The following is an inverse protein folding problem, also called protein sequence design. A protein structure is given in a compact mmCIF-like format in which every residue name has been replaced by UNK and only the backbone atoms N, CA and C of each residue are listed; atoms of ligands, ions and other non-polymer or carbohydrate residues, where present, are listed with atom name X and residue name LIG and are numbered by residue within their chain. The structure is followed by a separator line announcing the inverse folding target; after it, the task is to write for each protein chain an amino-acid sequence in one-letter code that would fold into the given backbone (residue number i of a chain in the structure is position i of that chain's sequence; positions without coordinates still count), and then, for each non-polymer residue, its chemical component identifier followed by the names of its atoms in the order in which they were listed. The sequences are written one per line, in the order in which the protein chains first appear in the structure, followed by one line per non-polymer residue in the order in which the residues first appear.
data_IF_223997260575
#
_entry.id   IF_223997260575
#
_cell.length_a   1.000
_cell.length_b   1.000
_cell.length_c   1.000
_cell.angle_alpha   90.00
_cell.angle_beta   90.00
_cell.angle_gamma   90.00
#
_symmetry.space_group_name_H-M   'P 1'
#
loop_
_entity.id
_entity.type
_entity.pdbx_description
1 polymer ?
#
# COMPACT_ATOMS: atom_id res chain seq x y z
N UNK A 1 -9.65 -19.02 60.86
CA UNK A 1 -8.68 -17.90 60.84
C UNK A 1 -6.98 -18.53 59.96
N UNK A 2 -6.56 -18.70 58.60
CA UNK A 2 -7.32 -17.11 57.94
C UNK A 2 -6.87 -17.56 56.33
N UNK A 3 -7.89 -18.03 55.49
CA UNK A 3 -8.14 -16.62 54.56
C UNK A 3 -7.15 -16.58 53.59
N UNK A 4 -7.32 -16.93 52.23
CA UNK A 4 -7.12 -16.55 51.12
C UNK A 4 -7.19 -15.67 50.15
N UNK A 5 -6.36 -14.45 50.26
CA UNK A 5 -6.54 -13.67 49.07
C UNK A 5 -4.87 -13.28 48.24
N UNK A 6 -5.10 -14.15 46.89
CA UNK A 6 -4.76 -13.14 45.71
C UNK A 6 -5.14 -12.06 45.26
N UNK A 7 -4.71 -11.29 44.02
CA UNK A 7 -3.52 -10.93 43.93
C UNK A 7 -3.45 -9.14 43.12
N UNK A 8 -2.33 -8.62 42.95
CA UNK A 8 -2.32 -7.44 42.36
C UNK A 8 -0.69 -7.11 42.02
N UNK A 9 -0.33 -7.54 40.94
CA UNK A 9 0.23 -6.43 39.78
C UNK A 9 1.38 -5.55 40.84
N UNK A 10 2.34 -5.33 40.68
CA UNK A 10 3.34 -4.02 39.87
C UNK A 10 4.41 -4.75 39.81
N UNK A 11 4.76 -4.21 38.36
CA UNK A 11 5.64 -4.87 37.07
C UNK A 11 7.05 -3.92 37.90
N UNK A 12 7.92 -4.19 38.20
CA UNK A 12 9.18 -3.60 37.10
C UNK A 12 10.37 -4.77 37.22
N UNK A 13 10.51 -4.90 35.70
CA UNK A 13 11.91 -4.75 34.69
C UNK A 13 13.72 -5.76 35.68
N UNK A 14 13.06 -7.36 35.82
CA UNK A 14 14.64 -7.80 35.74
C UNK A 14 14.91 -8.22 34.25
N UNK A 15 15.03 -7.41 33.49
CA UNK A 15 16.13 -7.84 32.20
C UNK A 15 17.54 -7.52 32.51
N UNK A 16 18.06 -7.86 32.27
CA UNK A 16 20.31 -8.39 32.05
C UNK A 16 20.72 -7.96 32.73
N UNK A 17 21.59 -8.89 32.93
CA UNK A 17 23.41 -8.90 32.89
C UNK A 17 23.83 -10.43 33.33
N UNK A 18 23.56 -11.55 32.40
CA UNK A 18 24.65 -12.13 32.05
C UNK A 18 25.27 -11.45 31.14
N UNK A 19 26.95 -11.51 32.07
CA UNK A 19 28.08 -11.00 31.14
C UNK A 19 28.39 -11.51 29.83
N UNK A 20 27.99 -11.09 28.70
CA UNK A 20 28.15 -11.92 27.53
C UNK A 20 29.80 -11.41 27.54
N UNK A 21 30.83 -12.26 27.70
CA UNK A 21 32.01 -12.43 27.55
C UNK A 21 32.15 -13.14 25.88
N UNK A 22 32.23 -11.57 25.21
CA UNK A 22 32.59 -11.45 23.64
C UNK A 22 34.25 -11.66 24.16
N UNK A 23 34.90 -12.70 24.11
CA UNK A 23 36.04 -13.05 24.18
C UNK A 23 37.03 -12.62 22.54
N UNK A 24 37.56 -11.29 22.56
CA UNK A 24 37.55 -10.66 21.01
C UNK A 24 38.85 -11.87 21.04
N UNK A 25 38.79 -12.89 19.53
CA UNK A 25 39.83 -13.50 19.35
C UNK A 25 41.16 -13.10 19.38
N UNK A 26 40.85 -12.00 18.63
CA UNK A 26 42.25 -11.25 18.28
C UNK A 26 43.31 -10.79 19.68
N UNK A 27 42.24 -10.38 20.90
CA UNK A 27 42.54 -10.25 21.54
C UNK A 27 43.58 -11.11 22.79
N UNK A 28 43.26 -12.36 22.69
CA UNK A 28 43.15 -13.49 23.15
C UNK A 28 44.84 -14.23 22.58
N UNK A 29 44.60 -14.10 21.20
CA UNK A 29 45.65 -14.83 20.56
C UNK A 29 47.09 -13.44 20.63
N UNK A 30 46.78 -11.76 20.56
CA UNK A 30 47.94 -11.20 21.34
C UNK A 30 48.69 -11.31 22.46
N UNK A 31 47.64 -12.03 23.53
CA UNK A 31 47.76 -12.10 24.83
C UNK A 31 49.02 -13.46 24.71
N UNK A 32 48.31 -14.49 24.01
CA UNK A 32 49.76 -16.06 24.07
C UNK A 32 50.44 -15.41 23.05
N UNK A 33 50.70 -14.57 22.36
CA UNK A 33 51.81 -14.15 21.50
C UNK A 33 52.75 -12.92 22.47
N UNK A 34 52.55 -13.00 23.62
CA UNK A 34 53.35 -11.96 24.55
C UNK A 34 54.44 -13.17 25.17
N UNK A 35 55.54 -12.27 25.54
CA UNK A 35 56.56 -12.59 25.73
C UNK A 35 56.47 -12.98 27.44
N UNK A 36 55.42 -12.83 28.11
CA UNK A 36 55.69 -13.11 29.11
C UNK A 36 54.79 -14.91 29.23
N UNK A 37 54.27 -15.11 28.13
CA UNK A 37 53.77 -16.37 28.39
C UNK A 37 54.86 -17.98 27.56
N UNK A 38 56.11 -16.88 26.95
CA UNK A 38 57.16 -17.97 26.09
C UNK A 38 57.52 -18.99 27.93
N UNK A 39 57.82 -20.16 27.16
CA UNK A 39 57.53 -21.41 27.93
C UNK A 39 58.98 -21.19 29.25
N UNK A 40 60.47 -20.91 28.31
CA UNK A 40 61.46 -20.51 28.72
C UNK A 40 61.49 -19.40 30.17
N UNK A 41 61.06 -18.21 29.75
CA UNK A 41 60.59 -17.06 30.73
C UNK A 41 59.69 -18.19 32.19
N UNK A 42 58.41 -18.60 31.88
CA UNK A 42 57.90 -19.46 32.75
C UNK A 42 58.65 -20.05 33.83
N UNK A 43 59.52 -20.59 32.89
CA UNK A 43 60.71 -21.95 33.50
C UNK A 43 61.75 -21.15 34.54
N UNK A 44 62.37 -20.28 34.16
CA UNK A 44 63.06 -18.93 34.86
C UNK A 44 62.43 -18.19 36.00
N UNK A 45 61.10 -18.17 36.12
CA UNK A 45 60.56 -17.70 37.05
C UNK A 45 60.54 -18.57 38.18
N UNK A 46 60.29 -19.82 37.92
CA UNK A 46 59.82 -21.07 38.92
C UNK A 46 61.28 -21.04 39.55
N UNK A 47 62.56 -20.93 39.03
CA UNK A 47 64.08 -21.50 39.72
C UNK A 47 64.92 -20.72 40.07
N UNK A 48 64.66 -19.89 41.29
CA UNK A 48 65.48 -19.06 41.47
C UNK A 48 67.08 -19.39 41.79
N UNK A 49 68.15 -18.58 41.62
CA UNK A 49 69.27 -18.95 40.62
C UNK A 49 70.54 -19.52 41.99
N UNK A 50 69.55 -19.88 43.39
CA UNK A 50 70.03 -20.33 44.40
C UNK A 50 69.75 -21.45 45.30
N UNK A 51 68.90 -22.19 44.06
CA UNK A 51 68.15 -23.80 44.58
C UNK A 51 69.30 -24.75 45.03
N UNK A 52 69.44 -25.74 45.75
CA UNK A 52 69.86 -27.29 45.64
C UNK A 52 69.39 -27.70 44.74
N UNK A 53 69.78 -28.61 43.69
CA UNK A 53 69.65 -29.17 42.27
C UNK A 53 69.06 -30.37 42.81
N UNK A 54 68.32 -30.70 44.00
CA UNK A 54 67.51 -31.99 44.00
C UNK A 54 66.03 -31.27 44.32
N UNK A 55 66.17 -30.27 44.81
CA UNK A 55 64.82 -29.34 44.92
C UNK A 55 64.29 -28.94 43.94
N UNK A 56 65.29 -28.60 42.61
CA UNK A 56 65.02 -27.87 41.41
C UNK A 56 64.40 -29.28 40.73
N UNK A 57 64.82 -30.17 40.69
CA UNK A 57 64.54 -31.77 39.88
C UNK A 57 62.75 -31.89 40.37
N UNK A 58 63.15 -32.14 41.91
CA UNK A 58 61.49 -32.12 42.00
C UNK A 58 60.47 -30.95 41.35
N UNK A 59 60.47 -30.00 41.30
CA UNK A 59 59.65 -28.62 41.09
C UNK A 59 59.66 -29.21 39.76
N UNK A 60 60.91 -29.25 38.28
CA UNK A 60 60.81 -28.94 37.22
C UNK A 60 59.63 -31.00 37.17
N UNK A 61 60.01 -31.86 37.91
CA UNK A 61 59.25 -32.96 37.75
C UNK A 61 57.97 -32.75 38.06
N UNK A 62 57.53 -32.23 39.11
CA UNK A 62 56.12 -31.77 39.32
C UNK A 62 55.78 -30.96 38.59
N UNK A 63 56.10 -29.98 38.52
CA UNK A 63 55.91 -28.85 36.63
C UNK A 63 55.30 -29.83 35.17
N UNK A 64 56.49 -30.73 35.51
CA UNK A 64 56.49 -31.70 34.04
C UNK A 64 54.71 -32.65 34.17
N UNK A 65 54.69 -32.74 35.29
CA UNK A 65 52.81 -34.10 35.43
C UNK A 65 52.42 -33.24 35.63
N UNK A 66 52.23 -31.67 36.03
CA UNK A 66 51.19 -31.02 35.98
C UNK A 66 50.80 -30.84 34.68
N UNK A 67 51.90 -29.48 33.67
CA UNK A 67 51.52 -30.09 32.23
C UNK A 67 51.25 -31.09 31.51
N UNK A 68 51.64 -32.07 31.76
CA UNK A 68 51.11 -33.37 31.37
C UNK A 68 49.73 -33.59 31.11
N UNK A 69 49.41 -33.33 32.97
CA UNK A 69 47.90 -33.79 33.86
C UNK A 69 46.85 -32.45 32.45
N UNK A 70 47.37 -31.22 32.26
CA UNK A 70 46.71 -30.23 32.40
C UNK A 70 46.74 -30.41 30.71
N UNK A 71 47.90 -30.43 29.76
CA UNK A 71 47.38 -31.30 28.31
C UNK A 71 46.36 -31.90 28.12
N UNK A 72 46.65 -32.92 28.55
CA UNK A 72 45.46 -34.39 28.74
C UNK A 72 44.26 -33.77 28.71
N UNK A 73 43.71 -32.61 29.92
CA UNK A 73 42.84 -32.73 30.15
C UNK A 73 42.16 -31.50 28.86
N UNK A 74 42.89 -30.92 29.00
CA UNK A 74 42.85 -29.82 27.88
C UNK A 74 41.93 -30.58 26.65
N UNK A 75 43.19 -31.29 26.22
CA UNK A 75 43.18 -32.26 24.96
C UNK A 75 41.78 -32.72 24.58
N UNK A 76 41.45 -33.89 26.04
CA UNK A 76 40.01 -34.51 25.95
C UNK A 76 38.66 -33.55 26.16
N UNK A 77 39.43 -32.46 26.59
CA UNK A 77 37.74 -31.27 26.87
C UNK A 77 37.82 -30.84 25.15
N UNK A 78 38.84 -30.44 24.11
CA UNK A 78 38.48 -30.49 22.88
C UNK A 78 37.61 -31.13 22.46
N UNK A 79 38.24 -32.74 22.84
CA UNK A 79 37.29 -33.87 21.63
C UNK A 79 36.02 -33.58 21.50
N UNK A 80 35.81 -33.81 23.60
CA UNK A 80 34.36 -33.84 23.46
C UNK A 80 33.44 -32.53 22.68
N UNK A 81 33.64 -31.06 22.89
CA UNK A 81 33.47 -30.19 22.49
C UNK A 81 33.32 -30.61 20.61
N UNK A 82 34.41 -30.47 20.13
CA UNK A 82 34.36 -31.20 18.80
C UNK A 82 33.34 -32.48 18.68
N UNK A 83 33.24 -33.21 19.23
CA UNK A 83 32.53 -34.35 19.45
C UNK A 83 30.72 -33.51 19.14
N UNK A 84 30.12 -32.73 20.25
CA UNK A 84 29.47 -32.03 20.31
C UNK A 84 28.90 -31.42 19.10
N UNK A 85 29.71 -30.80 18.52
CA UNK A 85 29.47 -29.83 17.07
C UNK A 85 29.07 -30.82 16.20
N UNK A 86 30.39 -32.04 16.19
CA UNK A 86 30.19 -32.75 15.09
C UNK A 86 28.51 -33.62 15.43
N UNK A 87 28.39 -33.87 16.37
CA UNK A 87 26.54 -34.61 16.45
C UNK A 87 25.67 -33.33 16.47
N UNK A 88 25.89 -32.34 16.48
CA UNK A 88 25.13 -31.15 16.12
C UNK A 88 24.85 -30.72 14.78
N UNK A 89 25.63 -30.72 14.47
CA UNK A 89 25.96 -30.02 12.66
C UNK A 89 24.49 -30.58 12.12
N UNK A 90 24.58 -31.81 11.68
CA UNK A 90 22.88 -32.55 10.78
C UNK A 90 21.98 -31.71 11.38
N UNK A 91 21.97 -31.59 12.70
CA UNK A 91 20.40 -30.95 13.20
C UNK A 91 20.53 -29.49 12.33
N UNK A 92 21.62 -28.74 12.21
CA UNK A 92 22.35 -27.48 12.03
C UNK A 92 21.61 -27.16 10.69
N UNK A 93 22.21 -28.42 10.13
CA UNK A 93 22.01 -28.31 8.49
C UNK A 93 19.96 -28.30 7.87
N UNK A 94 19.82 -29.60 8.66
CA UNK A 94 18.21 -29.82 8.64
C UNK A 94 17.55 -28.31 8.90
N UNK A 95 17.89 -27.58 10.15
CA UNK A 95 17.18 -26.31 10.18
C UNK A 95 17.42 -25.26 9.46
N UNK A 96 18.41 -25.28 8.51
CA UNK A 96 18.75 -24.29 7.40
C UNK A 96 18.15 -24.72 6.83
N UNK A 97 18.08 -26.06 5.59
CA UNK A 97 17.25 -26.58 4.65
C UNK A 97 15.86 -26.44 5.06
N UNK A 98 15.22 -26.77 6.02
CA UNK A 98 13.69 -25.99 6.41
C UNK A 98 13.83 -24.79 6.16
N UNK A 99 14.68 -23.60 7.12
CA UNK A 99 14.01 -22.73 6.84
C UNK A 99 14.19 -21.90 5.05
N UNK A 100 14.95 -22.69 4.28
CA UNK A 100 15.06 -22.44 2.99
C UNK A 100 13.68 -22.52 2.46
N UNK A 101 13.24 -23.36 2.63
CA UNK A 101 12.24 -24.14 1.60
C UNK A 101 11.02 -23.64 2.58
N UNK A 102 10.89 -22.78 4.04
CA UNK A 102 9.44 -22.14 3.81
C UNK A 102 9.98 -20.92 3.72
N UNK A 103 10.96 -20.10 3.51
CA UNK A 103 10.98 -18.93 2.78
C UNK A 103 10.55 -18.68 1.54
N UNK A 104 11.20 -20.04 0.18
CA UNK A 104 10.70 -20.05 -1.06
C UNK A 104 9.50 -19.94 -0.94
N UNK A 105 8.52 -21.41 -0.37
CA UNK A 105 7.36 -21.01 0.14
C UNK A 105 6.27 -19.91 0.28
N UNK A 106 7.06 -19.09 1.32
CA UNK A 106 6.27 -17.98 1.54
C UNK A 106 6.74 -16.66 0.73
N UNK A 107 8.07 -16.83 -0.81
CA UNK A 107 7.75 -16.16 -1.25
C UNK A 107 6.57 -16.27 -2.53
N UNK A 108 6.49 -17.36 -2.54
CA UNK A 108 5.35 -17.96 -3.63
C UNK A 108 3.97 -17.27 -3.11
N UNK A 109 3.88 -17.84 -1.83
CA UNK A 109 2.48 -17.33 -1.66
C UNK A 109 2.26 -15.24 -1.76
N UNK A 110 3.37 -14.75 -1.21
CA UNK A 110 3.69 -13.25 -1.38
C UNK A 110 3.55 -12.82 -2.95
N UNK A 111 4.15 -13.73 -3.89
CA UNK A 111 3.73 -13.30 -5.39
C UNK A 111 2.27 -13.52 -5.52
N UNK A 112 1.82 -14.93 -5.06
CA UNK A 112 0.26 -14.71 -5.31
C UNK A 112 -0.58 -13.73 -4.83
N UNK A 113 -0.11 -13.50 -3.79
CA UNK A 113 -0.82 -12.29 -3.24
C UNK A 113 -1.12 -10.62 -3.89
N UNK A 114 0.53 -10.50 -4.45
CA UNK A 114 0.91 -9.29 -5.10
C UNK A 114 -0.11 -9.17 -6.42
N UNK A 115 0.16 -10.43 -7.07
CA UNK A 115 -1.04 -10.93 -8.40
C UNK A 115 -2.01 -10.79 -8.17
N UNK A 116 -3.11 -11.54 -7.12
CA UNK A 116 -4.37 -10.66 -6.87
C UNK A 116 -4.64 -9.58 -6.04
N UNK A 117 -3.99 -8.62 -5.68
CA UNK A 117 -3.81 -7.17 -5.44
C UNK A 117 -4.11 -6.31 -6.28
N UNK A 118 -3.11 -6.69 -7.52
CA UNK A 118 -2.71 -5.70 -8.76
C UNK A 118 -3.61 -6.40 -9.61
N UNK A 119 -4.46 -7.34 -9.43
CA UNK A 119 -6.09 -7.50 -10.46
C UNK A 119 -7.19 -7.10 -9.85
N UNK A 120 -7.28 -7.15 -8.28
CA UNK A 120 -8.17 -6.46 -7.72
C UNK A 120 -8.22 -4.81 -8.14
N UNK A 121 -7.04 -4.28 -8.27
CA UNK A 121 -6.70 -2.76 -8.21
C UNK A 121 -7.00 -2.82 -9.74
N UNK A 122 -6.50 -3.04 -10.53
CA UNK A 122 -7.08 -3.28 -11.92
C UNK A 122 -8.62 -3.07 -12.12
N UNK A 123 -9.36 -4.27 -11.13
CA UNK A 123 -10.43 -4.23 -11.91
C UNK A 123 -11.28 -3.13 -10.98
N UNK A 124 -10.86 -3.17 -10.04
CA UNK A 124 -12.01 -1.41 -9.01
C UNK A 124 -11.72 -0.39 -9.60
N UNK A 125 -10.02 -0.66 -10.02
CA UNK A 125 -10.12 1.01 -10.75
C UNK A 125 -11.05 1.30 -12.62
N UNK A 126 -11.15 0.19 -12.92
CA UNK A 126 -12.32 0.12 -13.85
C UNK A 126 -13.23 0.21 -13.88
N UNK A 127 -14.13 -0.35 -13.05
CA UNK A 127 -15.44 -0.32 -12.67
C UNK A 127 -15.98 0.66 -11.52
N UNK A 128 -14.66 1.83 -11.29
CA UNK A 128 -15.14 2.65 -10.31
C UNK A 128 -15.63 3.91 -11.56
N UNK A 129 -13.87 3.77 -12.84
CA UNK A 129 -14.42 4.55 -13.41
C UNK A 129 -15.10 4.99 -14.56
N UNK A 130 -16.38 3.10 -15.11
CA UNK A 130 -17.03 3.10 -15.79
C UNK A 130 -18.29 3.38 -15.32
N UNK A 131 -18.32 3.32 -13.63
CA UNK A 131 -19.38 4.24 -13.03
C UNK A 131 -19.78 5.53 -13.11
N UNK A 132 -17.89 6.34 -12.59
CA UNK A 132 -17.96 7.77 -13.28
C UNK A 132 -18.63 8.42 -14.31
N UNK A 133 -17.92 7.33 -15.44
CA UNK A 133 -18.57 7.66 -16.99
C UNK A 133 -20.02 7.66 -16.93
N UNK A 134 -20.69 7.02 -16.57
CA UNK A 134 -22.28 6.39 -16.16
C UNK A 134 -22.38 7.52 -15.99
N UNK A 135 -22.01 7.81 -14.85
CA UNK A 135 -22.38 9.41 -13.98
C UNK A 135 -22.86 10.79 -14.81
N UNK A 136 -21.87 10.75 -15.50
CA UNK A 136 -21.74 11.88 -16.23
C UNK A 136 -22.38 11.84 -17.03
N UNK A 137 -22.44 10.72 -17.91
CA UNK A 137 -23.69 10.64 -19.08
C UNK A 137 -24.85 10.91 -17.92
N UNK A 138 -25.05 10.49 -17.44
CA UNK A 138 -26.48 10.97 -16.55
C UNK A 138 -26.81 12.16 -16.29
N UNK A 139 -25.82 12.46 -16.14
CA UNK A 139 -25.75 14.46 -15.50
C UNK A 139 -25.56 15.33 -16.85
N UNK A 140 -24.96 14.63 -17.90
CA UNK A 140 -25.17 15.54 -19.32
C UNK A 140 -26.59 15.46 -19.80
N UNK A 141 -27.29 13.90 -19.49
CA UNK A 141 -28.70 14.16 -19.64
C UNK A 141 -29.73 14.98 -18.99
N UNK A 142 -29.22 15.02 -17.92
CA UNK A 142 -30.38 15.17 -16.77
C UNK A 142 -30.10 16.81 -17.21
N UNK A 143 -29.13 17.28 -17.38
CA UNK A 143 -28.53 18.99 -17.85
C UNK A 143 -29.47 19.72 -19.19
N UNK A 144 -29.60 18.32 -19.86
CA UNK A 144 -30.08 18.63 -21.25
C UNK A 144 -31.99 18.46 -21.46
N UNK A 145 -32.36 17.39 -20.49
CA UNK A 145 -33.74 17.55 -19.89
C UNK A 145 -33.85 18.78 -19.65
N UNK A 146 -33.46 19.51 -18.71
CA UNK A 146 -33.17 20.55 -17.68
C UNK A 146 -33.59 21.73 -18.44
N UNK A 147 -32.12 21.92 -19.48
CA UNK A 147 -32.57 22.91 -20.12
C UNK A 147 -33.56 22.95 -21.08
N UNK A 148 -34.19 21.99 -22.31
CA UNK A 148 -35.70 21.62 -22.60
C UNK A 148 -36.68 21.90 -21.94
N UNK A 149 -36.28 21.53 -20.56
CA UNK A 149 -38.26 21.96 -19.48
C UNK A 149 -38.13 23.32 -19.44
N UNK A 150 -36.58 23.95 -18.87
CA UNK A 150 -36.34 25.32 -18.76
C UNK A 150 -36.92 26.25 -19.33
N UNK A 151 -36.55 25.96 -21.10
CA UNK A 151 -37.04 26.23 -22.28
C UNK A 151 -38.36 26.36 -22.59
N UNK A 152 -38.82 24.87 -22.35
CA UNK A 152 -40.59 24.73 -22.30
C UNK A 152 -41.37 25.37 -21.13
N UNK A 153 -40.83 26.08 -20.24
CA UNK A 153 -41.52 26.72 -19.22
C UNK A 153 -41.48 28.15 -19.65
N UNK A 154 -40.83 28.51 -20.39
CA UNK A 154 -40.48 30.10 -20.76
C UNK A 154 -41.72 29.87 -21.78
N UNK A 155 -41.72 29.09 -22.81
CA UNK A 155 -42.57 29.04 -23.68
C UNK A 155 -44.22 28.44 -22.77
N UNK A 156 -44.47 28.58 -21.94
CA UNK A 156 -45.33 28.40 -21.07
C UNK A 156 -46.03 29.70 -21.00
N UNK A 157 -45.43 31.06 -21.64
CA UNK A 157 -46.05 32.69 -21.31
C UNK A 157 -45.96 32.85 -23.01
N UNK A 158 -47.01 31.49 -23.45
CA UNK A 158 -47.42 31.90 -25.06
C UNK A 158 -47.44 32.96 -25.72
N UNK A 159 -48.70 33.90 -25.22
CA UNK A 159 -48.55 35.49 -25.44
C UNK A 159 -47.33 36.04 -25.63
N UNK A 160 -46.70 35.72 -24.83
CA UNK A 160 -45.18 36.87 -25.16
C UNK A 160 -44.73 36.79 -26.14
N UNK A 161 -44.32 34.81 -26.57
CA UNK A 161 -43.97 34.36 -27.82
C UNK A 161 -44.53 35.13 -29.43
N UNK A 162 -45.66 34.68 -29.05
CA UNK A 162 -46.88 35.16 -29.44
C UNK A 162 -46.60 36.72 -30.38
N UNK A 163 -46.36 38.00 -29.16
CA UNK A 163 -46.17 39.47 -29.59
C UNK A 163 -44.90 39.31 -30.39
N UNK A 164 -43.93 38.90 -29.66
CA UNK A 164 -42.70 38.95 -30.80
C UNK A 164 -42.65 38.43 -31.84
N UNK A 165 -42.89 37.16 -31.71
CA UNK A 165 -43.03 37.00 -33.76
C UNK A 165 -43.62 37.55 -34.74
N UNK A 166 -45.03 38.29 -33.94
CA UNK A 166 -45.86 39.31 -34.73
C UNK A 166 -44.97 40.80 -35.07
N UNK A 167 -44.26 40.87 -33.76
CA UNK A 167 -43.54 42.35 -33.95
C UNK A 167 -42.79 41.85 -35.23
N UNK A 168 -41.91 40.51 -35.07
CA UNK A 168 -40.32 40.49 -36.30
C UNK A 168 -41.26 40.27 -37.53
N UNK A 169 -42.56 40.05 -37.86
CA UNK A 169 -43.33 39.84 -39.21
C UNK A 169 -43.25 41.51 -39.42
N UNK A 170 -43.85 42.12 -38.50
CA UNK A 170 -44.05 43.66 -38.74
C UNK A 170 -43.09 44.51 -39.23
N UNK A 171 -41.71 44.14 -38.55
CA UNK A 171 -40.47 44.47 -38.65
C UNK A 171 -39.58 43.88 -40.05
N UNK A 172 -40.35 43.01 -41.04
CA UNK A 172 -39.94 42.50 -41.92
C UNK A 172 -38.93 41.68 -41.69
N UNK A 173 -38.28 40.95 -40.45
CA UNK A 173 -37.49 39.77 -40.19
C UNK A 173 -38.18 38.40 -40.30
N UNK A 174 -38.63 38.40 -41.21
CA UNK A 174 -39.13 36.87 -41.58
C UNK A 174 -38.53 35.90 -41.41
N UNK A 175 -37.16 35.72 -41.48
CA UNK A 175 -36.05 34.61 -41.19
C UNK A 175 -36.00 34.17 -40.01
N UNK A 176 -35.46 35.24 -38.85
CA UNK A 176 -35.51 35.33 -37.86
C UNK A 176 -36.97 35.22 -36.93
N UNK A 177 -38.09 35.14 -37.48
CA UNK A 177 -39.15 34.91 -37.21
C UNK A 177 -39.27 33.62 -37.83
N UNK A 178 -39.07 32.82 -38.76
CA UNK A 178 -39.26 31.46 -38.68
C UNK A 178 -38.32 30.84 -38.09
N UNK A 179 -37.01 31.08 -38.04
CA UNK A 179 -35.82 30.60 -36.69
C UNK A 179 -36.23 30.44 -35.04
N UNK A 180 -37.39 31.39 -34.82
CA UNK A 180 -37.95 30.88 -33.26
C UNK A 180 -38.91 30.08 -33.81
N UNK A 181 -40.04 29.94 -34.74
CA UNK A 181 -40.89 29.53 -35.07
C UNK A 181 -40.69 27.86 -34.80
N UNK A 182 -39.28 27.39 -35.52
CA UNK A 182 -38.87 26.37 -36.09
C UNK A 182 -38.47 25.50 -34.09
N UNK A 183 -37.79 26.76 -33.96
CA UNK A 183 -37.21 26.23 -31.95
C UNK A 183 -38.62 25.77 -31.69
N UNK A 184 -39.86 26.48 -31.49
CA UNK A 184 -40.77 26.80 -30.89
C UNK A 184 -41.30 24.78 -31.32
N UNK A 185 -41.32 24.81 -32.59
CA UNK A 185 -41.66 23.61 -33.24
C UNK A 185 -41.28 22.14 -32.32
N UNK A 186 -39.80 22.41 -32.32
CA UNK A 186 -38.83 21.49 -32.03
C UNK A 186 -39.09 21.36 -29.80
N UNK A 187 -40.03 22.12 -29.36
CA UNK A 187 -40.37 22.03 -28.15
C UNK A 187 -41.48 21.77 -28.07
N UNK A 188 -42.41 21.26 -28.92
CA UNK A 188 -44.05 21.00 -28.88
C UNK A 188 -43.69 19.44 -28.74
N UNK A 189 -42.67 18.68 -28.76
CA UNK A 189 -42.77 17.19 -28.84
C UNK A 189 -42.86 17.18 -26.59
N UNK A 190 -42.23 18.28 -25.96
CA UNK A 190 -41.99 18.41 -24.67
C UNK A 190 -43.81 18.28 -23.98
N UNK A 191 -45.02 18.22 -25.29
CA UNK A 191 -46.36 18.90 -24.62
C UNK A 191 -47.40 17.62 -25.44
N UNK A 192 -46.97 16.62 -25.85
CA UNK A 192 -47.53 16.05 -26.93
C UNK A 192 -48.73 15.38 -26.31
N UNK A 193 -48.25 14.94 -24.74
CA UNK A 193 -49.47 14.38 -24.01
C UNK A 193 -50.38 15.18 -22.98
N UNK A 194 -50.33 16.58 -22.92
CA UNK A 194 -50.56 17.48 -22.23
C UNK A 194 -52.04 17.98 -22.81
N UNK A 195 -52.82 18.36 -22.06
CA UNK A 195 -53.94 19.58 -22.64
C UNK A 195 -53.56 20.51 -23.60
N UNK A 196 -52.94 21.37 -23.45
CA UNK A 196 -52.34 21.99 -24.13
C UNK A 196 -51.50 21.91 -25.60
N UNK A 197 -51.54 20.56 -25.99
CA UNK A 197 -50.49 20.08 -27.18
C UNK A 197 -51.67 20.64 -28.05
N UNK A 198 -52.61 20.66 -28.48
CA UNK A 198 -53.67 21.32 -29.63
C UNK A 198 -53.37 22.56 -29.17
N UNK A 199 -53.99 23.18 -28.80
CA UNK A 199 -53.74 24.61 -28.91
C UNK A 199 -52.45 25.64 -29.14
N UNK A 200 -51.12 24.56 -28.95
CA UNK A 200 -49.95 25.13 -29.17
C UNK A 200 -50.08 25.06 -30.65
N UNK A 201 -50.39 23.35 -31.54
CA UNK A 201 -49.93 23.18 -32.03
C UNK A 201 -50.85 23.50 -33.54
N UNK A 202 -51.99 24.38 -32.99
CA UNK A 202 -52.96 25.25 -34.19
C UNK A 202 -52.39 26.90 -33.63
N UNK A 203 -51.57 27.40 -32.87
CA UNK A 203 -51.05 28.50 -32.74
C UNK A 203 -49.87 28.60 -33.66
N UNK A 204 -49.08 27.21 -33.78
CA UNK A 204 -47.67 27.66 -34.52
C UNK A 204 -48.28 27.46 -35.78
N UNK A 205 -49.05 26.62 -36.12
CA UNK A 205 -49.69 26.54 -38.10
C UNK A 205 -49.86 27.94 -38.04
N UNK A 206 -50.86 28.82 -37.18
CA UNK A 206 -50.94 30.19 -37.90
C UNK A 206 -50.33 31.40 -37.76
N UNK A 207 -48.97 30.90 -37.01
CA UNK A 207 -47.66 31.23 -37.11
C UNK A 207 -47.04 31.44 -38.27
N UNK A 208 -47.04 30.18 -38.64
CA UNK A 208 -46.26 29.54 -40.10
C UNK A 208 -47.37 30.28 -40.96
N UNK A 209 -47.77 30.42 -41.51
CA UNK A 209 -49.07 30.37 -41.97
C UNK A 209 -48.97 32.55 -42.61
N UNK A 210 -49.10 32.73 -41.29
CA UNK A 210 -48.85 34.54 -41.43
C UNK A 210 -47.17 35.08 -42.30
N UNK A 211 -46.26 33.76 -41.76
CA UNK A 211 -44.90 33.98 -41.75
C UNK A 211 -44.80 33.63 -43.63
N UNK A 212 -45.54 32.62 -44.07
CA UNK A 212 -45.61 32.74 -45.32
C UNK A 212 -46.06 33.52 -46.15
N UNK A 213 -47.39 33.97 -45.99
CA UNK A 213 -48.26 35.05 -46.36
C UNK A 213 -47.15 36.55 -46.66
N UNK A 214 -46.68 36.74 -45.45
CA UNK A 214 -45.55 37.86 -45.40
C UNK A 214 -44.36 37.75 -46.45
N UNK A 215 -43.96 36.78 -46.40
CA UNK A 215 -42.45 36.29 -47.14
C UNK A 215 -43.23 35.85 -48.82
N UNK A 216 -44.72 35.55 -49.10
CA UNK A 216 -44.93 35.85 -50.65
C UNK A 216 -45.55 37.28 -50.84
N UNK A 217 -45.85 38.36 -49.60
CA UNK A 217 -46.02 39.66 -50.31
C UNK A 217 -44.93 40.41 -50.34
N UNK A 218 -43.65 40.11 -49.80
CA UNK A 218 -42.22 40.48 -50.28
C UNK A 218 -41.69 40.08 -51.72
N UNK A 219 -41.92 39.10 -51.71
CA UNK A 219 -41.68 38.76 -53.26
C UNK A 219 -42.64 39.01 -54.52
N UNK A 220 -43.68 39.88 -53.96
CA UNK A 220 -44.59 40.55 -55.19
C UNK A 220 -44.29 41.71 -55.25
N UNK A 221 -43.92 42.61 -54.17
CA UNK A 221 -43.43 43.71 -54.39
C UNK A 221 -42.36 44.26 -55.57
#
# INVERSE_FOLDING_TARGET
MDIFIDPKVYSENEKNNEPNIQINTEETISLFSSLSYLPSIYINSFLPSTISLIKAQNKIVNLLLSLEFTSGSAIEKLHRVVDEIIQQSPRLSYDIELLHNNTAVLSEILNKKKEQINAFKKEAKNSTIDYFMNLEIIKQRIQATYSVLEDAKKWKDIETEKKIIELLIKNNQTQRAQDIVNKLKSLLQVWEETNEYNERLDMIEKLEQKIHNSLTEIQNE
#
